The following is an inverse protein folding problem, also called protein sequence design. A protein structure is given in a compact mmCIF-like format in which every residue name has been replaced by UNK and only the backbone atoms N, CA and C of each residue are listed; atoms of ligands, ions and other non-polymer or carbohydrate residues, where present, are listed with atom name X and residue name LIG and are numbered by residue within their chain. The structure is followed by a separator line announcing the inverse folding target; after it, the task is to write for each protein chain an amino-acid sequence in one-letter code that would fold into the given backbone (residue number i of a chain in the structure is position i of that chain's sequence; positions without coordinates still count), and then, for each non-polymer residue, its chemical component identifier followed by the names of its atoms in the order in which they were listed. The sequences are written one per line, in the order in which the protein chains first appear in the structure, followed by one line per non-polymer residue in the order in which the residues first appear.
data_IF_626990321175
#
_entry.id   IF_626990321175
#
_cell.length_a   1.000
_cell.length_b   1.000
_cell.length_c   1.000
_cell.angle_alpha   90.00
_cell.angle_beta   90.00
_cell.angle_gamma   90.00
#
_symmetry.space_group_name_H-M   'P 1'
#
loop_
_entity.id
_entity.type
_entity.pdbx_description
1 polymer ?
#
# COMPACT_ATOMS: atom_id res chain seq x y z
N UNK A 1 -3.94 -6.59 33.58
CA UNK A 1 -3.56 -5.18 33.29
C UNK A 1 -4.01 -4.95 32.13
N UNK A 2 -4.77 -3.55 31.89
CA UNK A 2 -5.97 -3.31 30.75
C UNK A 2 -4.98 -3.17 28.92
N UNK A 3 -4.67 -3.38 28.70
CA UNK A 3 -3.79 -3.24 27.33
C UNK A 3 -3.92 -1.49 26.96
N UNK A 4 -5.23 -1.73 27.19
CA UNK A 4 -5.63 0.09 26.69
C UNK A 4 -5.19 1.08 27.40
N UNK A 5 -5.04 0.75 28.71
CA UNK A 5 -4.26 2.19 29.36
C UNK A 5 -2.83 2.17 29.00
N UNK A 6 -1.87 0.83 29.25
CA UNK A 6 -0.97 0.67 28.90
C UNK A 6 -0.49 1.56 27.34
N UNK A 7 -1.36 1.22 26.54
CA UNK A 7 -0.99 1.64 25.32
C UNK A 7 -1.27 3.72 25.21
N UNK A 8 -2.27 3.57 25.94
CA UNK A 8 -2.65 5.77 26.31
C UNK A 8 -1.36 5.60 26.86
N UNK A 9 -0.82 5.31 27.96
CA UNK A 9 0.44 5.60 28.56
C UNK A 9 1.50 5.88 27.70
N UNK A 10 2.02 4.94 26.88
CA UNK A 10 3.30 5.07 25.95
C UNK A 10 3.14 6.00 25.13
N UNK A 11 1.92 6.49 24.73
CA UNK A 11 1.73 7.64 23.60
C UNK A 11 1.65 8.94 24.84
N UNK A 12 0.97 8.67 25.84
CA UNK A 12 0.65 9.97 26.55
C UNK A 12 2.59 10.30 26.94
N UNK A 13 3.18 9.96 27.47
CA UNK A 13 4.80 9.42 27.90
C UNK A 13 5.61 9.71 26.86
N UNK A 14 4.82 10.42 25.53
CA UNK A 14 6.00 10.39 24.30
C UNK A 14 7.63 9.67 23.83
N UNK A 15 6.86 8.20 24.34
CA UNK A 15 7.73 7.02 24.02
C UNK A 15 8.26 7.25 22.54
N UNK A 16 9.42 7.48 22.08
CA UNK A 16 10.18 7.91 21.12
C UNK A 16 9.99 6.96 20.14
N UNK A 17 10.41 5.57 20.30
CA UNK A 17 9.95 4.25 19.15
C UNK A 17 8.73 4.40 19.12
N UNK A 18 7.39 4.31 20.07
CA UNK A 18 5.89 4.47 19.41
C UNK A 18 5.75 5.11 18.98
N UNK A 19 6.17 6.69 19.22
CA UNK A 19 6.12 7.71 17.95
C UNK A 19 6.59 7.65 16.88
N UNK A 20 7.25 7.17 16.87
CA UNK A 20 8.60 6.99 15.22
C UNK A 20 7.69 5.84 14.65
N UNK A 21 7.11 4.83 14.92
CA UNK A 21 6.13 3.81 14.06
C UNK A 21 5.02 4.34 13.80
N UNK A 22 4.50 5.03 14.43
CA UNK A 22 3.33 5.60 13.80
C UNK A 22 3.91 6.46 12.80
N UNK A 23 4.36 7.33 13.26
CA UNK A 23 4.82 8.38 12.06
C UNK A 23 5.53 8.02 10.76
N UNK A 24 6.28 7.08 10.72
CA UNK A 24 6.51 6.46 10.09
C UNK A 24 5.30 5.03 8.92
N UNK A 25 4.68 4.76 10.01
CA UNK A 25 3.25 3.97 9.29
C UNK A 25 2.44 5.08 8.36
N UNK A 26 2.20 5.92 8.65
CA UNK A 26 1.53 7.27 8.88
C UNK A 26 1.68 7.61 7.34
N UNK A 27 3.35 7.90 7.41
CA UNK A 27 3.98 8.47 6.12
C UNK A 27 3.84 7.78 5.09
N UNK A 28 4.33 6.28 5.37
CA UNK A 28 4.20 4.88 4.11
C UNK A 28 2.73 4.95 3.60
N UNK A 29 1.82 4.29 4.71
CA UNK A 29 0.62 4.47 4.30
C UNK A 29 -0.36 5.53 3.41
N UNK A 30 0.18 6.91 3.76
CA UNK A 30 -0.66 8.37 3.53
C UNK A 30 -0.11 8.30 1.83
N UNK A 31 1.04 8.83 1.90
CA UNK A 31 1.86 8.71 0.51
C UNK A 31 1.01 7.26 -0.22
N UNK A 32 1.55 6.19 -0.10
CA UNK A 32 0.80 5.29 -0.80
C UNK A 32 -0.89 5.45 -1.25
N UNK A 33 -1.62 5.80 -0.74
CA UNK A 33 -2.80 6.19 -0.71
C UNK A 33 -3.26 7.15 -1.65
N UNK A 34 -2.29 8.97 -1.31
CA UNK A 34 -2.11 9.56 -1.99
C UNK A 34 -1.92 9.13 -3.74
N UNK A 35 -0.97 8.29 -3.95
CA UNK A 35 -0.51 7.93 -5.61
C UNK A 35 -2.15 6.87 -5.42
N UNK A 36 -2.08 6.08 -4.81
CA UNK A 36 -3.28 5.31 -5.27
C UNK A 36 -4.91 5.96 -5.89
N UNK A 37 -4.81 7.19 -5.19
CA UNK A 37 -6.04 8.39 -5.40
C UNK A 37 -5.51 8.69 -6.95
N UNK A 38 -4.39 9.39 -7.25
CA UNK A 38 -3.96 10.10 -7.83
C UNK A 38 -4.88 8.93 -9.72
N UNK A 39 -4.42 8.10 -9.50
CA UNK A 39 -4.38 7.02 -10.52
C UNK A 39 -5.98 6.42 -10.46
N UNK A 40 -6.17 5.84 -9.46
CA UNK A 40 -7.21 5.30 -8.94
C UNK A 40 -8.67 5.99 -9.04
N UNK A 41 -8.71 7.13 -8.36
CA UNK A 41 -9.61 7.50 -8.55
C UNK A 41 -10.20 8.40 -10.39
N UNK A 42 -9.05 8.55 -10.99
CA UNK A 42 -9.61 9.10 -12.64
C UNK A 42 -9.95 7.60 -13.01
N UNK A 43 -9.16 6.47 -12.86
CA UNK A 43 -9.84 5.31 -13.16
C UNK A 43 -11.19 5.11 -12.76
N UNK A 44 -11.67 4.86 -11.97
CA UNK A 44 -12.79 4.25 -11.45
C UNK A 44 -13.49 5.39 -11.71
N UNK A 45 -13.57 6.96 -11.67
CA UNK A 45 -14.47 7.68 -12.43
C UNK A 45 -14.73 7.37 -13.77
N UNK A 46 -14.01 7.05 -14.92
CA UNK A 46 -14.04 6.70 -15.95
C UNK A 46 -14.84 5.56 -16.42
N UNK A 47 -14.04 4.33 -15.55
CA UNK A 47 -14.88 3.45 -15.49
C UNK A 47 -16.45 3.21 -15.20
N UNK A 48 -16.94 3.69 -14.20
CA UNK A 48 -18.08 4.15 -13.24
C UNK A 48 -19.26 4.65 -14.17
N UNK A 49 -18.83 6.16 -14.68
CA UNK A 49 -20.00 7.14 -15.45
C UNK A 49 -19.63 6.54 -17.01
N UNK A 50 -18.71 5.90 -17.69
CA UNK A 50 -18.56 5.76 -19.21
C UNK A 50 -19.06 4.28 -19.34
N UNK A 51 -19.92 4.11 -20.72
CA UNK A 51 -20.78 2.90 -20.73
C UNK A 51 -19.75 2.47 -22.11
N UNK A 52 -18.18 1.66 -22.14
CA UNK A 52 -17.56 1.24 -23.11
C UNK A 52 -17.58 -0.07 -23.10
N UNK A 53 -17.28 -0.42 -24.57
CA UNK A 53 -17.60 -2.09 -25.11
C UNK A 53 -16.56 -3.12 -23.86
N UNK A 54 -15.09 -2.37 -23.21
CA UNK A 54 -14.06 -2.64 -22.26
C UNK A 54 -14.70 -2.94 -20.83
N UNK A 55 -15.84 -2.19 -20.84
CA UNK A 55 -15.94 -1.87 -19.04
C UNK A 55 -15.99 -3.13 -18.33
N UNK A 56 -16.72 -4.07 -18.80
CA UNK A 56 -16.53 -5.27 -18.10
C UNK A 56 -15.74 -6.22 -17.75
N UNK A 57 -14.47 -6.38 -18.61
CA UNK A 57 -13.49 -7.25 -18.07
C UNK A 57 -12.38 -6.07 -17.81
N UNK A 58 -12.51 -4.73 -17.62
CA UNK A 58 -12.37 -3.93 -16.61
C UNK A 58 -12.45 -3.95 -15.36
N UNK A 59 -13.89 -4.10 -14.81
CA UNK A 59 -14.75 -4.27 -13.64
C UNK A 59 -13.90 -5.62 -13.37
N UNK A 60 -14.17 -6.47 -13.44
CA UNK A 60 -13.46 -8.31 -13.50
C UNK A 60 -12.38 -7.53 -12.91
N UNK A 61 -11.28 -7.37 -13.60
CA UNK A 61 -9.99 -7.05 -12.76
C UNK A 61 -9.68 -6.45 -11.72
N UNK A 62 -10.28 -5.08 -11.77
CA UNK A 62 -10.49 -4.60 -10.46
C UNK A 62 -11.00 -5.08 -9.60
N UNK A 63 -12.06 -6.07 -9.34
CA UNK A 63 -12.40 -6.68 -8.57
C UNK A 63 -11.59 -7.94 -8.21
N UNK A 64 -11.06 -8.53 -9.33
CA UNK A 64 -10.50 -9.12 -9.06
C UNK A 64 -8.85 -9.19 -8.28
N UNK A 65 -8.31 -8.21 -8.18
CA UNK A 65 -7.44 -7.34 -7.67
C UNK A 65 -8.05 -7.16 -6.23
N UNK A 66 -8.43 -6.99 -5.67
CA UNK A 66 -9.17 -6.75 -4.46
C UNK A 66 -9.38 -8.30 -3.99
N UNK A 67 -9.73 -9.25 -4.28
CA UNK A 67 -9.53 -10.66 -4.50
C UNK A 67 -8.27 -11.15 -3.88
N UNK A 68 -7.64 -10.83 -4.70
CA UNK A 68 -5.75 -11.53 -4.47
C UNK A 68 -5.47 -11.83 -2.90
N UNK A 69 -5.17 -12.90 -2.53
CA UNK A 69 -4.19 -12.85 -1.26
C UNK A 69 -3.45 -11.74 -0.98
N UNK A 70 -2.68 -10.99 -0.03
CA UNK A 70 -1.78 -10.02 0.33
C UNK A 70 -0.53 -10.64 0.05
N UNK A 71 -0.70 -11.67 0.43
CA UNK A 71 1.07 -12.62 0.11
C UNK A 71 1.47 -12.71 -0.87
N UNK A 72 0.55 -12.65 -2.29
CA UNK A 72 0.63 -13.28 -3.25
C UNK A 72 1.48 -11.95 -3.98
N UNK A 73 0.44 -10.45 -3.75
CA UNK A 73 0.75 -9.35 -4.45
C UNK A 73 2.19 -9.11 -3.50
N UNK A 74 2.31 -9.22 -1.97
CA UNK A 74 3.59 -8.84 -1.44
C UNK A 74 5.37 -9.55 -2.04
N UNK A 75 4.79 -10.84 -2.84
CA UNK A 75 5.84 -12.12 -3.48
C UNK A 75 5.86 -11.39 -5.01
N UNK A 76 5.03 -10.73 -4.99
CA UNK A 76 4.89 -10.55 -6.50
C UNK A 76 5.77 -9.18 -6.80
N UNK A 77 5.49 -8.03 -6.14
CA UNK A 77 6.19 -7.17 -5.59
C UNK A 77 7.61 -7.42 -5.30
N UNK A 78 7.95 -8.36 -4.28
CA UNK A 78 9.20 -8.45 -3.65
C UNK A 78 10.18 -9.20 -5.28
N UNK A 79 8.99 -9.94 -5.23
CA UNK A 79 10.20 -10.75 -7.25
C UNK A 79 10.04 -9.38 -8.28
N UNK A 80 9.39 -8.59 -8.29
CA UNK A 80 9.64 -7.33 -9.10
C UNK A 80 11.13 -6.82 -8.72
N UNK A 81 11.54 -6.22 -7.58
CA UNK A 81 12.21 -5.42 -7.36
C UNK A 81 13.56 -6.28 -7.13
N UNK A 82 13.46 -7.58 -6.93
CA UNK A 82 14.78 -8.49 -6.78
C UNK A 82 15.60 -8.16 -7.09
N UNK A 83 16.91 -8.94 -7.07
CA UNK A 83 17.85 -8.68 -8.23
C UNK A 83 17.64 -9.15 -9.52
N UNK A 84 17.00 -10.28 -9.42
CA UNK A 84 16.40 -11.04 -10.41
C UNK A 84 15.46 -10.72 -11.25
N UNK A 85 14.89 -9.72 -10.82
CA UNK A 85 13.42 -9.17 -11.10
C UNK A 85 13.73 -8.08 -12.31
N UNK A 86 12.44 -7.10 -13.04
CA UNK A 86 12.85 -6.59 -13.84
C UNK A 86 13.59 -5.25 -13.50
N UNK A 87 13.43 -5.37 -11.80
CA UNK A 87 13.58 -3.36 -11.00
C UNK A 87 14.83 -3.69 -10.91
N UNK A 88 15.45 -4.79 -10.75
CA UNK A 88 16.35 -5.25 -9.89
C UNK A 88 17.63 -4.79 -9.43
N UNK A 89 17.79 -4.07 -10.60
CA UNK A 89 19.07 -3.27 -11.60
C UNK A 89 19.13 -1.59 -10.58
N UNK A 90 17.63 -1.42 -10.09
CA UNK A 90 17.75 -0.23 -9.38
C UNK A 90 17.99 -0.40 -7.32
N UNK A 91 17.88 -1.71 -7.62
CA UNK A 91 18.72 -2.40 -6.27
C UNK A 91 18.19 -1.51 -4.53
N UNK A 92 16.84 -1.34 -5.01
CA UNK A 92 15.71 -0.46 -4.09
C UNK A 92 15.34 -1.49 -2.81
N UNK A 93 15.28 -3.09 -3.32
CA UNK A 93 15.63 -3.80 -1.34
C UNK A 93 16.76 -3.62 -0.62
N UNK A 94 17.53 -3.32 -1.04
CA UNK A 94 18.91 -2.88 -0.22
C UNK A 94 19.11 -1.64 0.07
N UNK A 95 18.38 -0.85 -0.35
CA UNK A 95 18.14 0.97 0.30
C UNK A 95 17.48 1.46 1.41
N UNK A 96 17.50 2.27 1.75
CA UNK A 96 16.54 2.67 3.14
C UNK A 96 15.36 3.40 2.00
N UNK A 97 14.95 3.60 1.16
CA UNK A 97 14.14 4.12 0.51
C UNK A 97 12.89 3.04 -0.04
N UNK A 98 12.88 1.64 0.45
CA UNK A 98 12.72 0.81 0.25
C UNK A 98 11.52 0.66 1.64
#
# INVERSE_FOLDING_TARGET
MDPLLEALRLIASGDMYVWNVILRSLQISGSALLLAMIIGLPIGIAVGLTRFRLRLPLVAVINAGLAFPPVVVGLGVFLVLSRAGPLGDLQLLYTPAA
#
